data_IF_062895034467
#
_entry.id   IF_062895034467
#
_cell.length_a   1.000
_cell.length_b   1.000
_cell.length_c   1.000
_cell.angle_alpha   90.00
_cell.angle_beta   90.00
_cell.angle_gamma   90.00
#
_symmetry.space_group_name_H-M   'P 1'
#
loop_
_entity.id
_entity.type
_entity.pdbx_description
1 polymer ?
#
# COMPACT_ATOMS: atom_id res chain seq x y z
N UNK A 1 28.88 35.57 -70.53
CA UNK A 1 28.53 34.02 -71.47
C UNK A 1 28.62 33.12 -70.41
N UNK A 2 27.73 32.61 -70.19
CA UNK A 2 27.67 31.03 -69.43
C UNK A 2 28.38 30.65 -67.91
N UNK A 3 27.34 30.31 -67.12
CA UNK A 3 27.39 29.74 -66.31
C UNK A 3 28.25 28.34 -66.02
N UNK A 4 29.12 27.99 -65.22
CA UNK A 4 29.05 26.72 -64.74
C UNK A 4 28.55 26.33 -63.37
N UNK A 5 27.86 25.79 -62.85
CA UNK A 5 27.24 25.45 -61.60
C UNK A 5 27.97 24.30 -61.39
N UNK A 6 28.51 24.11 -59.87
CA UNK A 6 28.40 23.06 -59.38
C UNK A 6 28.22 23.48 -58.20
N UNK A 7 26.93 23.37 -57.67
CA UNK A 7 25.61 23.18 -56.51
C UNK A 7 26.79 21.58 -55.86
N UNK A 8 27.24 21.80 -55.21
CA UNK A 8 28.10 20.14 -54.72
C UNK A 8 26.78 20.66 -53.06
N UNK A 9 25.75 20.06 -52.98
CA UNK A 9 25.18 19.63 -51.69
C UNK A 9 25.54 17.84 -51.82
N UNK A 10 26.88 17.93 -50.98
CA UNK A 10 27.03 16.89 -49.84
C UNK A 10 26.78 16.70 -48.78
N UNK A 11 25.72 15.98 -48.76
CA UNK A 11 24.98 15.07 -47.42
C UNK A 11 26.10 14.64 -46.63
N UNK A 12 26.51 14.89 -45.76
CA UNK A 12 27.66 14.25 -45.02
C UNK A 12 27.95 15.16 -44.03
N UNK A 13 27.39 14.85 -42.79
CA UNK A 13 27.62 14.16 -41.39
C UNK A 13 27.03 13.38 -40.81
N UNK A 14 26.76 12.31 -41.08
CA UNK A 14 26.19 11.20 -40.37
C UNK A 14 26.41 11.25 -38.86
N UNK A 15 25.33 12.62 -38.27
CA UNK A 15 24.88 12.59 -36.80
C UNK A 15 25.43 10.74 -36.23
N UNK A 16 25.29 10.13 -36.34
CA UNK A 16 24.98 8.65 -35.76
C UNK A 16 24.90 9.51 -34.00
N UNK A 17 23.52 9.45 -33.80
CA UNK A 17 23.16 9.96 -32.31
C UNK A 17 23.24 8.28 -31.51
N UNK A 18 24.42 8.05 -31.05
CA UNK A 18 24.59 7.04 -30.17
C UNK A 18 23.05 7.77 -29.06
N UNK A 19 22.43 7.30 -28.91
CA UNK A 19 21.82 7.08 -27.50
C UNK A 19 22.17 6.31 -26.43
N UNK A 20 22.92 6.66 -25.37
CA UNK A 20 23.59 5.96 -24.46
C UNK A 20 22.46 5.52 -23.84
N UNK A 21 22.04 3.99 -24.49
CA UNK A 21 21.15 3.33 -23.30
C UNK A 21 21.59 3.38 -22.08
N UNK A 22 20.94 4.81 -21.43
CA UNK A 22 21.39 4.39 -20.12
C UNK A 22 20.85 2.95 -18.95
N UNK A 23 21.60 1.66 -19.30
CA UNK A 23 21.34 0.73 -18.38
C UNK A 23 21.68 0.96 -16.84
N UNK A 24 20.52 2.25 -16.90
CA UNK A 24 20.77 2.60 -15.05
C UNK A 24 19.70 1.43 -14.53
N UNK A 25 19.93 0.41 -14.51
CA UNK A 25 19.57 -0.62 -13.82
C UNK A 25 20.08 -2.37 -13.24
N UNK A 26 21.42 -2.13 -13.01
CA UNK A 26 22.18 -3.25 -11.92
C UNK A 26 22.08 -2.40 -10.72
N UNK A 27 21.08 -2.82 -9.98
CA UNK A 27 20.97 -2.24 -8.49
C UNK A 27 19.62 -2.40 -8.41
N UNK A 28 18.97 -2.63 -8.51
CA UNK A 28 16.99 -2.91 -8.07
C UNK A 28 17.32 -4.53 -7.74
N UNK A 29 18.32 -4.57 -6.50
CA UNK A 29 17.62 -5.67 -5.10
C UNK A 29 17.79 -4.62 -4.31
N UNK A 30 16.96 -3.29 -4.64
CA UNK A 30 16.27 -2.96 -2.96
C UNK A 30 15.23 -3.70 -3.08
N UNK A 31 14.65 -5.08 -2.47
CA UNK A 31 13.78 -5.34 -1.76
C UNK A 31 12.76 -4.13 -1.63
N UNK A 32 11.86 -3.55 -2.73
CA UNK A 32 10.93 -2.54 -1.76
C UNK A 32 10.02 -2.82 -1.25
N UNK A 33 10.37 -3.23 0.37
CA UNK A 33 9.22 -3.14 1.18
C UNK A 33 8.49 -2.65 0.82
N UNK A 34 6.96 -2.88 0.53
CA UNK A 34 5.89 -2.14 0.61
C UNK A 34 4.43 -2.89 0.34
N UNK A 35 3.49 -1.97 0.55
CA UNK A 35 2.57 -3.04 0.25
C UNK A 35 1.59 -1.91 -0.66
N UNK A 36 0.94 -2.78 -1.71
CA UNK A 36 -0.15 -1.73 -2.56
C UNK A 36 -1.61 -2.44 -2.53
N UNK A 37 -2.40 -2.02 -3.03
CA UNK A 37 -3.94 -1.70 -2.77
C UNK A 37 -4.70 -1.73 -4.04
N UNK A 38 -5.43 -2.14 -4.32
CA UNK A 38 -6.27 -2.44 -6.14
C UNK A 38 -7.77 -2.00 -5.42
N UNK A 39 -8.35 -2.01 -5.84
CA UNK A 39 -9.93 -1.61 -5.33
C UNK A 39 -10.99 -1.64 -6.94
N UNK A 40 -11.48 -2.35 -7.07
CA UNK A 40 -12.41 -2.04 -8.34
C UNK A 40 -13.39 -2.65 -7.48
N UNK A 41 -14.46 -1.69 -7.92
CA UNK A 41 -16.15 -2.10 -7.49
C UNK A 41 -17.44 -1.64 -8.33
N UNK A 42 -18.00 -3.08 -8.25
CA UNK A 42 -19.45 -3.16 -9.03
C UNK A 42 -20.68 -2.53 -8.53
N UNK A 43 -21.06 -1.55 -8.41
CA UNK A 43 -22.32 -0.79 -8.30
C UNK A 43 -23.55 -1.58 -8.52
N UNK A 44 -23.21 -2.50 -9.67
CA UNK A 44 -24.75 -3.20 -9.99
C UNK A 44 -24.49 -4.35 -9.98
N UNK A 45 -23.69 -5.02 -9.09
CA UNK A 45 -24.10 -6.79 -8.25
C UNK A 45 -23.54 -6.46 -6.86
N UNK A 46 -23.15 -4.78 -6.66
CA UNK A 46 -22.86 -4.88 -4.90
C UNK A 46 -22.13 -5.36 -4.52
N UNK A 47 -20.66 -5.35 -5.55
CA UNK A 47 -19.21 -5.77 -4.81
C UNK A 47 -18.11 -5.50 -5.26
N UNK A 48 -17.32 -5.35 -4.04
CA UNK A 48 -15.78 -4.41 -4.07
C UNK A 48 -15.15 -5.72 -3.68
N UNK A 49 -14.23 -5.55 -5.72
CA UNK A 49 -12.82 -6.95 -5.55
C UNK A 49 -11.85 -6.02 -4.74
N UNK A 50 -11.23 -6.49 -3.74
CA UNK A 50 -9.81 -6.12 -2.91
C UNK A 50 -8.94 -6.97 -3.54
N UNK A 51 -7.89 -6.28 -4.45
CA UNK A 51 -6.11 -7.62 -4.41
C UNK A 51 -4.84 -6.29 -4.28
N UNK A 52 -3.54 -6.64 -3.56
CA UNK A 52 -2.56 -6.24 -3.95
C UNK A 52 -1.37 -6.98 -3.37
N UNK A 53 -0.33 -6.40 -3.74
CA UNK A 53 0.89 -6.77 -3.50
C UNK A 53 1.58 -6.82 -2.20
N UNK A 54 2.46 -7.62 -1.09
CA UNK A 54 2.86 -6.95 -0.04
C UNK A 54 4.14 -8.28 0.35
N UNK A 55 5.47 -7.21 0.98
CA UNK A 55 6.55 -8.08 1.20
C UNK A 55 5.87 -8.92 2.32
N UNK A 56 5.00 -8.83 3.39
CA UNK A 56 5.08 -9.47 4.29
C UNK A 56 4.08 -10.46 4.66
N UNK A 57 4.02 -11.88 5.00
CA UNK A 57 3.21 -12.77 5.15
C UNK A 57 2.13 -13.11 6.48
N UNK A 58 2.45 -11.70 7.02
CA UNK A 58 0.93 -12.20 8.00
C UNK A 58 -0.32 -11.53 7.38
N UNK A 59 -1.22 -11.43 7.92
CA UNK A 59 -2.93 -11.42 7.64
C UNK A 59 -3.22 -9.96 7.32
N UNK A 60 -4.12 -9.77 6.02
CA UNK A 60 -4.13 -8.54 5.72
C UNK A 60 -5.68 -8.60 6.00
N UNK A 61 -6.24 -7.20 6.98
CA UNK A 61 -7.22 -7.22 7.64
C UNK A 61 -7.73 -5.84 6.74
N UNK A 62 -8.99 -6.35 5.88
CA UNK A 62 -9.80 -5.29 4.95
C UNK A 62 -10.96 -4.76 5.31
N UNK A 63 -11.30 -3.31 5.39
CA UNK A 63 -12.02 -2.66 6.12
C UNK A 63 -12.60 -2.05 5.20
N UNK A 64 -14.43 -2.34 4.66
CA UNK A 64 -14.87 -1.30 3.67
C UNK A 64 -15.99 -0.20 4.86
N UNK A 65 -16.11 0.73 4.63
CA UNK A 65 -16.12 1.96 5.50
C UNK A 65 -17.15 2.71 4.53
N UNK A 66 -18.78 2.83 4.73
CA UNK A 66 -19.77 3.92 3.98
C UNK A 66 -18.95 5.00 4.32
N UNK A 67 -20.08 6.13 3.16
CA UNK A 67 -19.71 7.62 3.52
C UNK A 67 -20.59 7.87 4.70
N UNK A 68 -21.25 7.23 5.49
CA UNK A 68 -21.52 7.80 6.82
C UNK A 68 -20.51 6.74 8.06
N UNK A 69 -19.54 6.31 7.68
CA UNK A 69 -18.90 6.10 8.58
C UNK A 69 -19.53 4.68 8.81
N UNK A 70 -20.02 4.03 8.84
CA UNK A 70 -20.95 2.77 8.80
C UNK A 70 -19.44 1.41 8.41
N UNK A 71 -19.55 0.82 8.97
CA UNK A 71 -18.83 -0.77 8.36
C UNK A 71 -19.63 -1.30 8.00
N UNK A 72 -19.90 -1.35 6.27
CA UNK A 72 -20.14 -1.94 5.46
C UNK A 72 -19.98 -3.52 5.12
N UNK A 73 -18.44 -3.90 5.53
CA UNK A 73 -17.55 -4.97 4.64
C UNK A 73 -16.36 -5.04 5.52
N UNK A 74 -16.20 -6.46 5.91
CA UNK A 74 -14.64 -6.94 7.04
C UNK A 74 -14.43 -8.22 6.33
N UNK A 75 -13.08 -8.23 5.85
CA UNK A 75 -12.55 -9.44 5.32
C UNK A 75 -11.36 -9.81 6.12
N UNK A 76 -10.67 -10.87 5.93
CA UNK A 76 -9.03 -10.96 6.44
C UNK A 76 -8.60 -12.03 5.54
N UNK A 77 -7.47 -11.59 4.88
CA UNK A 77 -6.59 -12.72 3.88
C UNK A 77 -5.13 -13.06 4.25
N UNK A 78 -4.49 -13.83 4.53
CA UNK A 78 -3.09 -14.36 4.52
C UNK A 78 -2.92 -13.98 3.05
N UNK A 79 -1.70 -13.32 2.48
CA UNK A 79 -0.98 -13.53 1.61
C UNK A 79 -0.59 -14.58 1.15
N UNK A 80 -0.60 -14.99 -0.24
CA UNK A 80 0.26 -16.25 -0.81
C UNK A 80 1.30 -15.68 -1.94
N UNK A 81 2.77 -16.22 -1.70
CA UNK A 81 3.08 -15.43 -3.09
C UNK A 81 3.92 -14.45 -2.79
N UNK A 82 2.92 -13.63 -1.90
CA UNK A 82 3.49 -12.03 -2.00
C UNK A 82 1.94 -11.10 -2.70
N UNK A 83 0.73 -11.84 -2.70
CA UNK A 83 -0.14 -11.46 -3.16
C UNK A 83 -1.24 -11.68 -2.36
N UNK A 84 -2.56 -10.73 -2.00
CA UNK A 84 -3.73 -11.32 -1.39
C UNK A 84 -4.62 -10.54 -2.41
N UNK A 85 -6.26 -11.25 -2.10
CA UNK A 85 -6.91 -10.91 -3.11
C UNK A 85 -8.76 -10.91 -1.74
N UNK A 86 -9.62 -10.41 -1.85
CA UNK A 86 -10.56 -10.59 -1.82
C UNK A 86 -12.36 -10.03 -2.69
N UNK A 87 -13.29 -10.88 -2.16
CA UNK A 87 -14.66 -10.08 -2.39
C UNK A 87 -15.15 -9.92 -1.67
N UNK A 88 -15.73 -8.69 -1.94
CA UNK A 88 -16.58 -7.92 -0.52
C UNK A 88 -18.54 -8.06 -1.14
N UNK A 89 -19.37 -8.89 -0.70
CA UNK A 89 -20.33 -8.04 -0.51
C UNK A 89 -21.61 -7.06 -0.31
N UNK A 90 -21.80 -6.30 -0.76
CA UNK A 90 -22.73 -5.04 -0.18
C UNK A 90 -24.03 -5.20 -0.25
N UNK A 91 -24.93 -5.30 0.25
CA UNK A 91 -26.29 -4.66 0.26
C UNK A 91 -26.39 -3.28 -0.06
N UNK A 92 -27.34 -3.00 -1.17
CA UNK A 92 -27.45 -2.08 -1.67
C UNK A 92 -26.75 -0.73 -1.53
N UNK A 93 -25.44 -1.27 -2.50
CA UNK A 93 -23.95 -0.14 -2.70
C UNK A 93 -24.27 1.13 -3.35
N UNK A 94 -24.66 2.11 -2.42
CA UNK A 94 -24.57 3.22 -2.84
C UNK A 94 -23.95 4.44 -2.15
N UNK A 95 -23.39 5.34 -3.13
CA UNK A 95 -22.30 6.65 -2.69
C UNK A 95 -20.93 5.90 -2.42
N UNK A 96 -20.46 7.13 -1.38
CA UNK A 96 -18.98 6.79 -1.22
C UNK A 96 -18.42 5.89 -0.59
N UNK A 97 -17.52 4.88 -0.76
CA UNK A 97 -16.85 3.63 0.08
C UNK A 97 -15.49 3.90 0.39
N UNK A 98 -15.04 4.10 1.49
CA UNK A 98 -13.76 3.87 1.94
C UNK A 98 -13.10 2.17 1.97
N UNK A 99 -12.17 1.93 1.37
CA UNK A 99 -11.51 0.90 1.89
C UNK A 99 -10.68 0.88 2.23
N UNK A 100 -9.86 0.19 3.31
CA UNK A 100 -8.78 0.76 4.60
C UNK A 100 -8.15 -0.88 4.41
N UNK A 101 -7.00 -1.14 4.09
CA UNK A 101 -6.36 -2.36 4.61
C UNK A 101 -5.12 -2.09 5.14
N UNK A 102 -4.98 -2.96 6.27
CA UNK A 102 -4.34 -2.93 7.42
C UNK A 102 -3.46 -4.16 7.82
N UNK A 103 -1.85 -4.43 7.43
CA UNK A 103 -1.56 -5.28 7.79
C UNK A 103 -0.31 -5.39 9.04
N UNK A 104 0.02 -5.90 9.92
CA UNK A 104 0.40 -5.65 11.25
C UNK A 104 1.81 -6.35 11.03
N UNK A 105 2.94 -6.36 10.83
CA UNK A 105 3.85 -7.09 11.21
C UNK A 105 3.63 -7.55 12.95
N UNK A 106 4.15 -8.63 13.31
CA UNK A 106 4.91 -8.95 14.65
C UNK A 106 5.26 -8.13 15.41
N UNK A 107 6.29 -6.77 14.44
CA UNK A 107 6.45 -5.58 15.54
C UNK A 107 5.93 -4.27 15.42
N UNK A 108 5.57 -3.86 16.47
CA UNK A 108 4.63 -3.05 16.46
C UNK A 108 5.17 -1.84 16.13
N UNK A 109 6.35 -1.77 15.07
CA UNK A 109 7.33 -0.08 14.66
C UNK A 109 6.47 -0.13 13.20
N UNK A 110 6.01 -1.22 12.86
CA UNK A 110 5.97 -1.21 11.05
C UNK A 110 4.92 -2.08 10.70
N UNK A 111 3.32 -1.23 10.50
CA UNK A 111 2.26 -1.60 10.24
C UNK A 111 2.60 -1.28 9.01
N UNK A 112 1.43 -1.57 7.67
CA UNK A 112 1.11 -1.30 6.89
C UNK A 112 -0.49 -0.69 6.82
N UNK A 113 -0.76 0.83 6.40
CA UNK A 113 -2.39 0.94 6.37
C UNK A 113 -2.41 2.26 5.26
N UNK A 114 -3.16 1.38 4.44
CA UNK A 114 -3.27 2.23 2.92
C UNK A 114 -4.66 2.03 3.00
N UNK A 115 -5.55 3.56 2.45
CA UNK A 115 -6.71 3.62 2.22
C UNK A 115 -6.99 4.08 1.32
N UNK A 116 -8.50 3.99 0.28
CA UNK A 116 -8.41 4.33 -1.08
C UNK A 116 -10.00 4.75 -0.87
N UNK A 117 -11.02 5.92 -1.40
CA UNK A 117 -12.13 6.09 -1.88
C UNK A 117 -12.30 5.96 -3.24
N UNK A 118 -13.26 5.00 -3.22
CA UNK A 118 -14.05 4.38 -4.53
C UNK A 118 -15.47 4.95 -4.29
N UNK A 119 -16.03 5.38 -5.60
CA UNK A 119 -17.56 6.04 -5.95
C UNK A 119 -18.22 5.57 -6.95
N UNK A 120 -19.51 5.79 -7.56
CA UNK A 120 -19.92 4.97 -8.50
C UNK A 120 -19.38 6.01 -9.86
N UNK A 121 -18.75 7.49 -10.02
CA UNK A 121 -17.99 8.09 -10.87
C UNK A 121 -16.48 7.82 -11.08
N UNK A 122 -16.29 6.93 -9.83
CA UNK A 122 -14.26 6.66 -9.52
C UNK A 122 -14.58 5.19 -9.01
N UNK A 123 -14.99 3.45 -10.05
CA UNK A 123 -15.39 2.86 -9.12
C UNK A 123 -14.01 2.43 -8.56
N UNK A 124 -12.85 2.22 -9.68
CA UNK A 124 -11.64 1.54 -9.09
C UNK A 124 -10.43 2.75 -9.11
N UNK A 125 -9.76 2.13 -8.45
CA UNK A 125 -8.80 3.02 -7.68
C UNK A 125 -7.11 2.36 -7.19
N UNK A 126 -6.22 2.69 -7.36
CA UNK A 126 -5.10 1.83 -7.70
C UNK A 126 -3.78 2.69 -6.63
N UNK A 127 -3.69 2.63 -5.29
CA UNK A 127 -2.43 2.92 -4.58
C UNK A 127 -1.42 1.76 -4.08
N UNK A 128 -0.17 2.71 -4.04
CA UNK A 128 1.23 1.89 -3.27
C UNK A 128 1.89 2.63 -2.29
N UNK A 129 1.91 2.19 -1.58
CA UNK A 129 2.78 2.39 -0.11
C UNK A 129 4.56 1.65 -0.33
N UNK A 130 5.30 2.44 -0.61
CA UNK A 130 6.64 1.78 -0.55
C UNK A 130 7.37 2.65 0.82
N UNK A 131 7.82 2.09 1.67
CA UNK A 131 8.50 2.28 2.88
C UNK A 131 10.25 2.40 2.24
N UNK A 132 10.65 3.61 1.79
CA UNK A 132 11.76 3.35 1.08
C UNK A 132 13.23 3.64 2.81
N UNK A 133 13.45 2.56 2.21
CA UNK A 133 14.95 2.63 3.40
C UNK A 133 16.02 3.42 3.31
N UNK A 134 15.73 4.54 2.77
CA UNK A 134 17.13 5.23 2.74
C UNK A 134 17.99 4.55 3.57
N UNK A 135 19.18 4.27 2.94
CA UNK A 135 20.64 3.68 4.14
C UNK A 135 21.02 4.80 4.44
N UNK A 136 20.64 4.86 5.85
CA UNK A 136 21.25 5.90 6.65
C UNK A 136 22.38 5.36 7.03
N UNK A 137 23.43 5.66 6.68
CA UNK A 137 24.37 5.74 7.03
C UNK A 137 24.51 5.55 8.86
N UNK A 138 25.47 4.26 9.21
CA UNK A 138 25.27 4.21 10.36
C UNK A 138 26.23 4.71 11.01
N UNK A 139 26.25 6.60 11.30
CA UNK A 139 26.57 6.81 12.98
C UNK A 139 26.51 6.63 13.88
N UNK A 140 27.55 5.70 14.39
CA UNK A 140 27.99 5.17 15.56
C UNK A 140 27.87 6.60 16.25
N UNK A 141 26.91 6.67 17.38
CA UNK A 141 26.64 7.51 18.63
C UNK A 141 25.43 8.77 18.51
N UNK A 142 24.21 7.96 19.07
CA UNK A 142 23.34 8.67 19.47
C UNK A 142 21.89 9.00 18.73
N UNK A 143 20.89 8.51 19.45
CA UNK A 143 19.70 8.61 19.39
C UNK A 143 18.99 10.16 18.44
N UNK A 144 19.29 10.11 17.76
CA UNK A 144 18.46 10.66 16.18
C UNK A 144 17.30 11.15 16.84
N UNK A 145 17.08 12.52 15.98
CA UNK A 145 15.35 13.33 15.79
C UNK A 145 14.17 12.34 16.69
N UNK A 146 14.25 10.92 16.65
CA UNK A 146 13.31 10.50 17.24
C UNK A 146 12.95 10.88 18.76
N UNK A 147 12.12 11.14 19.48
CA UNK A 147 12.05 10.55 21.24
C UNK A 147 12.24 9.17 21.26
N UNK A 148 13.12 8.56 21.41
CA UNK A 148 13.36 7.10 22.04
C UNK A 148 12.50 7.20 22.98
N UNK A 149 11.68 5.87 23.09
CA UNK A 149 10.33 5.56 23.72
C UNK A 149 11.54 4.59 24.69
N UNK A 150 11.54 5.19 25.48
CA UNK A 150 12.26 4.54 26.37
C UNK A 150 11.31 2.98 26.88
N UNK A 151 11.79 2.38 26.28
CA UNK A 151 11.59 0.63 26.42
C UNK A 151 12.14 -0.22 27.98
N UNK A 152 13.22 0.73 28.79
CA UNK A 152 14.25 0.29 29.68
C UNK A 152 12.81 0.25 30.80
N UNK A 153 11.60 0.93 30.91
CA UNK A 153 10.18 0.77 31.59
C UNK A 153 9.01 -0.52 30.96
N UNK A 154 9.34 -1.64 31.20
CA UNK A 154 7.82 -2.27 30.96
C UNK A 154 6.87 -2.05 30.50
N UNK A 155 6.12 -2.12 29.37
CA UNK A 155 4.85 -1.30 28.86
C UNK A 155 3.53 -1.66 29.77
N UNK A 156 3.40 -0.37 30.84
CA UNK A 156 2.62 -0.76 31.89
C UNK A 156 1.29 -1.74 31.03
N UNK A 157 1.46 -3.03 31.63
CA UNK A 157 0.39 -4.37 31.58
C UNK A 157 -1.11 -3.26 31.41
N UNK A 158 -1.25 -3.63 29.67
CA UNK A 158 -3.10 -3.41 29.48
C UNK A 158 -3.31 -4.80 30.13
N UNK A 159 -3.71 -5.03 31.50
CA UNK A 159 -4.70 -5.72 31.73
C UNK A 159 -5.94 -5.89 31.29
N UNK A 160 -6.78 -6.18 30.45
CA UNK A 160 -8.15 -6.62 30.67
C UNK A 160 -8.28 -7.77 31.55
N UNK A 161 -9.66 -7.68 32.23
CA UNK A 161 -10.32 -8.57 32.67
C UNK A 161 -11.56 -8.65 32.48
N UNK A 162 -12.04 -9.49 32.03
CA UNK A 162 -13.81 -9.92 31.65
C UNK A 162 -14.47 -11.32 32.66
N UNK A 163 -15.51 -11.03 33.57
CA UNK A 163 -16.35 -11.53 34.15
C UNK A 163 -17.83 -11.40 33.60
N UNK A 164 -18.03 -12.94 33.74
CA UNK A 164 -19.20 -13.55 33.17
C UNK A 164 -19.93 -14.25 34.12
N UNK A 165 -21.31 -14.18 34.30
CA UNK A 165 -21.99 -15.42 35.18
C UNK A 165 -22.77 -16.52 34.33
N UNK A 166 -22.82 -17.86 34.37
CA UNK A 166 -23.36 -19.12 33.76
C UNK A 166 -24.72 -18.29 33.21
N UNK A 167 -25.91 -18.36 32.07
CA UNK A 167 -26.57 -17.55 31.99
C UNK A 167 -27.07 -16.29 31.95
N UNK A 168 -26.42 -15.19 32.66
CA UNK A 168 -26.15 -13.95 32.09
C UNK A 168 -25.84 -13.17 30.78
N UNK A 169 -26.63 -12.15 30.11
CA UNK A 169 -26.32 -11.83 28.86
C UNK A 169 -25.24 -10.71 28.84
N UNK A 170 -24.80 -10.54 30.45
CA UNK A 170 -24.08 -9.19 30.34
C UNK A 170 -22.17 -9.77 30.83
N UNK A 171 -21.50 -9.10 30.45
CA UNK A 171 -19.69 -9.39 30.89
C UNK A 171 -19.22 -7.87 31.02
N UNK A 172 -18.54 -7.46 32.25
CA UNK A 172 -18.00 -6.90 32.81
C UNK A 172 -16.62 -6.76 32.56
N UNK A 173 -16.57 -5.90 31.99
CA UNK A 173 -14.54 -5.86 31.53
C UNK A 173 -14.24 -4.19 32.01
N UNK A 174 -13.10 -4.45 32.95
CA UNK A 174 -12.32 -3.76 33.33
C UNK A 174 -10.84 -3.88 33.11
#
# INVERSE_FOLDING_TARGET
>A
MNSRRYTMTSLSIVFLAITMITVSGLGQNAYAAGMSLSVDADYASGSISVSGDTDRSDDVSILVTAENGNISAVAQVTPSGGSYSASLGLADMDGAYTVSVQQASGHAVSNYQISVEISSSSPSKTISKSLSVSSAEVAEEGCGVLKCVDLTEAPKRFDLSATGVEGSTTIDVS
#
